data_IF_472119735961
#
_entry.id   IF_472119735961
#
_cell.length_a   1.000
_cell.length_b   1.000
_cell.length_c   1.000
_cell.angle_alpha   90.00
_cell.angle_beta   90.00
_cell.angle_gamma   90.00
#
_symmetry.space_group_name_H-M   'P 1'
#
loop_
_entity.id
_entity.type
_entity.pdbx_description
1 polymer ?
#
# COMPACT_ATOMS: atom_id res chain seq x y z
N UNK A 1 -9.37 4.65 17.98
CA UNK A 1 -7.97 4.53 17.12
C UNK A 1 -7.44 3.11 16.73
N UNK A 2 -6.64 2.93 15.83
CA UNK A 2 -6.63 1.38 15.57
C UNK A 2 -5.68 0.70 16.45
N UNK A 3 -4.97 1.53 17.32
CA UNK A 3 -4.67 0.96 18.44
C UNK A 3 -5.59 0.21 19.43
N UNK A 4 -6.45 0.91 20.04
CA UNK A 4 -7.53 0.77 20.45
C UNK A 4 -8.17 -0.82 19.96
N UNK A 5 -8.42 -0.61 18.48
CA UNK A 5 -8.67 -1.99 18.24
C UNK A 5 -7.70 -3.03 18.20
N UNK A 6 -6.78 -2.92 19.03
CA UNK A 6 -5.67 -4.07 19.00
C UNK A 6 -4.83 -3.74 17.13
N UNK A 7 -4.80 -2.78 16.89
CA UNK A 7 -4.38 -3.39 15.25
C UNK A 7 -3.08 -2.23 15.54
N UNK A 8 -1.95 -2.89 14.98
CA UNK A 8 -0.64 -2.22 14.53
C UNK A 8 -0.34 -1.75 13.34
N UNK A 9 -0.31 -0.52 12.38
CA UNK A 9 0.05 -0.49 11.07
C UNK A 9 1.20 0.68 11.00
N UNK A 10 1.59 0.10 9.74
CA UNK A 10 2.64 0.95 9.79
C UNK A 10 2.34 2.24 8.35
N UNK A 11 2.68 3.27 8.92
CA UNK A 11 2.26 4.35 7.85
C UNK A 11 3.63 4.54 6.72
N UNK A 12 3.25 4.70 5.23
CA UNK A 12 4.27 5.26 4.46
C UNK A 12 3.91 6.39 3.32
N UNK A 13 4.44 7.55 3.37
CA UNK A 13 4.27 8.21 2.78
C UNK A 13 4.86 8.29 1.24
N UNK A 14 4.14 7.97 0.41
CA UNK A 14 4.51 8.34 -0.82
C UNK A 14 4.74 9.53 -1.92
N UNK A 15 5.51 10.45 -1.64
CA UNK A 15 5.65 11.51 -2.70
C UNK A 15 5.57 11.78 -3.96
N UNK A 16 4.97 10.59 -4.45
CA UNK A 16 4.63 10.14 -5.82
C UNK A 16 4.83 8.93 -6.37
N UNK A 17 3.34 9.08 -6.96
CA UNK A 17 3.37 6.91 -8.33
C UNK A 17 4.49 6.96 -8.75
N UNK A 18 5.31 8.17 -9.48
CA UNK A 18 6.22 7.59 -10.38
C UNK A 18 7.87 8.48 -10.06
N UNK A 19 9.03 8.03 -10.12
CA UNK A 19 9.67 6.65 -9.75
C UNK A 19 8.56 6.39 -8.72
N UNK A 20 8.15 4.58 -8.74
CA UNK A 20 7.39 3.95 -7.19
C UNK A 20 8.96 3.22 -6.94
N UNK A 21 8.58 3.69 -5.07
CA UNK A 21 9.34 2.86 -4.40
C UNK A 21 9.02 1.35 -3.87
N UNK A 22 9.57 0.20 -5.26
CA UNK A 22 9.18 -0.93 -5.03
C UNK A 22 9.54 -1.43 -3.85
N UNK A 23 10.23 -1.29 -3.33
CA UNK A 23 11.51 -2.01 -2.30
C UNK A 23 10.61 -1.89 -0.90
N UNK A 24 9.94 -0.07 -0.71
CA UNK A 24 9.77 -0.31 0.44
C UNK A 24 7.55 -0.81 0.66
N UNK A 25 7.96 -1.23 -1.01
CA UNK A 25 6.61 -1.96 -1.11
C UNK A 25 6.33 -3.31 -1.00
N UNK A 26 7.42 -4.02 -1.03
CA UNK A 26 7.45 -5.28 -1.20
C UNK A 26 8.27 -5.46 0.64
N UNK A 27 8.93 -4.62 1.08
CA UNK A 27 9.32 -4.88 2.36
C UNK A 27 8.10 -4.50 3.10
N UNK A 28 6.79 -3.76 3.22
CA UNK A 28 6.10 -3.69 3.44
C UNK A 28 4.99 -4.66 3.40
N UNK A 29 4.60 -5.36 2.46
CA UNK A 29 3.93 -6.36 2.31
C UNK A 29 4.11 -7.94 3.09
N UNK A 30 5.83 -8.10 3.25
CA UNK A 30 6.72 -9.03 3.74
C UNK A 30 6.08 -9.04 5.21
N UNK A 31 6.43 -7.51 5.93
CA UNK A 31 6.16 -7.45 7.36
C UNK A 31 4.77 -6.92 8.08
N UNK A 32 3.92 -6.79 7.25
CA UNK A 32 2.21 -6.70 7.69
C UNK A 32 1.15 -7.66 7.21
N UNK A 33 2.00 -8.18 6.24
CA UNK A 33 0.52 -8.95 5.35
C UNK A 33 -0.75 -8.40 4.57
N UNK A 34 -0.81 -7.47 4.72
CA UNK A 34 -1.68 -6.58 3.95
C UNK A 34 -1.55 -5.07 3.72
N UNK A 35 -1.97 -4.54 2.89
CA UNK A 35 -1.28 -3.27 2.00
C UNK A 35 -3.25 -2.59 2.33
N UNK A 36 -2.65 -1.21 3.02
CA UNK A 36 -4.04 0.03 2.19
C UNK A 36 -3.34 0.65 1.54
N UNK A 37 -4.24 1.46 0.61
CA UNK A 37 -3.67 2.42 0.12
C UNK A 37 -4.64 3.99 0.42
N UNK A 38 -4.40 4.96 0.62
CA UNK A 38 -4.71 6.26 0.46
C UNK A 38 -5.06 6.77 -0.19
N UNK A 39 -5.78 7.13 -1.37
CA UNK A 39 -5.07 8.57 -2.38
C UNK A 39 -6.45 9.51 -2.06
N UNK A 40 -6.34 10.61 -2.44
CA UNK A 40 -7.93 11.37 -2.85
C UNK A 40 -8.43 11.79 -3.97
N UNK A 41 -7.22 11.25 -4.89
CA UNK A 41 -7.61 11.66 -6.34
C UNK A 41 -8.37 10.85 -8.04
N UNK A 42 -7.55 9.81 -7.55
CA UNK A 42 -8.13 8.76 -8.93
C UNK A 42 -7.91 6.87 -8.18
N UNK A 43 -8.68 6.21 -7.70
CA UNK A 43 -8.53 5.16 -7.62
C UNK A 43 -8.07 4.27 -9.30
N UNK A 44 -8.64 4.92 -10.43
CA UNK A 44 -8.26 3.59 -11.49
C UNK A 44 -6.70 4.41 -11.94
N UNK A 45 -5.83 3.73 -12.22
CA UNK A 45 -4.64 4.13 -12.77
C UNK A 45 -3.85 4.92 -11.74
N UNK A 46 -4.57 5.32 -10.08
CA UNK A 46 -3.77 5.86 -9.36
C UNK A 46 -2.55 5.13 -8.86
N UNK A 47 -2.75 5.83 -7.54
CA UNK A 47 -1.37 5.22 -6.64
C UNK A 47 -1.69 3.40 -6.16
N UNK A 48 -2.86 3.10 -5.82
CA UNK A 48 -3.62 1.97 -5.68
C UNK A 48 -3.20 0.92 -6.41
N UNK A 49 -3.70 1.27 -7.80
CA UNK A 49 -3.53 0.90 -8.96
C UNK A 49 -1.77 0.31 -9.25
N UNK A 50 -0.68 1.21 -8.88
CA UNK A 50 0.32 1.22 -9.16
C UNK A 50 1.12 0.02 -7.98
N UNK A 51 0.73 0.56 -6.64
CA UNK A 51 1.00 -0.42 -5.24
C UNK A 51 0.61 -1.64 -5.99
N UNK A 52 -0.12 -2.11 -6.53
CA UNK A 52 -0.91 -3.32 -6.30
C UNK A 52 0.15 -4.11 -7.71
N UNK A 53 0.03 -3.45 -8.90
CA UNK A 53 0.90 -4.24 -9.63
C UNK A 53 2.57 -4.91 -8.98
N UNK A 54 3.41 -3.63 -7.80
CA UNK A 54 4.04 -4.09 -7.35
C UNK A 54 4.11 -5.07 -6.42
N UNK A 55 2.80 -5.18 -5.63
CA UNK A 55 2.89 -6.12 -4.89
C UNK A 55 1.97 -7.75 -5.70
N UNK A 56 1.35 -7.63 -6.33
CA UNK A 56 0.74 -9.08 -7.01
C UNK A 56 1.76 -9.85 -7.70
N UNK A 57 2.85 -8.70 -8.49
CA UNK A 57 4.51 -9.39 -8.92
C UNK A 57 5.09 -9.99 -8.21
N UNK A 58 5.77 -9.99 -6.92
CA UNK A 58 6.60 -9.64 -5.75
C UNK A 58 6.12 -10.47 -4.32
N UNK A 59 5.11 -9.97 -4.26
CA UNK A 59 4.58 -10.24 -2.57
C UNK A 59 3.21 -10.06 -2.73
N UNK A 60 2.44 -11.29 -3.15
CA UNK A 60 1.21 -11.05 -2.66
C UNK A 60 0.25 -11.34 -1.72
N UNK A 61 -0.25 -10.19 -1.16
CA UNK A 61 -1.27 -9.87 -0.05
C UNK A 61 -2.65 -9.12 -0.26
N UNK A 62 -3.66 -9.58 0.50
CA UNK A 62 -4.87 -8.95 0.83
C UNK A 62 -4.25 -7.13 0.42
N UNK A 63 -5.16 -6.63 -0.34
CA UNK A 63 -5.47 -5.20 -0.38
C UNK A 63 -6.68 -4.71 -0.39
N UNK A 64 -6.78 -3.45 -0.05
CA UNK A 64 -7.86 -2.68 -0.03
C UNK A 64 -7.59 -1.28 -0.53
N UNK A 65 -8.07 -0.15 -1.37
CA UNK A 65 -7.90 0.68 -1.52
C UNK A 65 -9.00 1.68 -0.83
N UNK A 66 -8.03 3.25 -0.29
CA UNK A 66 -9.47 3.77 -0.12
C UNK A 66 -9.06 5.37 -0.55
N UNK A 67 -10.21 5.54 -1.74
CA UNK A 67 -10.10 6.95 -1.89
C UNK A 67 -11.92 7.39 -2.81
#
# INVERSE_FOLDING_TARGET
TLSESNISARVINMASIKPIDAEAIIKAAAETGAIVTAEEHNIIGGLGSAVSEVVASNKPVPMEFVG
#
